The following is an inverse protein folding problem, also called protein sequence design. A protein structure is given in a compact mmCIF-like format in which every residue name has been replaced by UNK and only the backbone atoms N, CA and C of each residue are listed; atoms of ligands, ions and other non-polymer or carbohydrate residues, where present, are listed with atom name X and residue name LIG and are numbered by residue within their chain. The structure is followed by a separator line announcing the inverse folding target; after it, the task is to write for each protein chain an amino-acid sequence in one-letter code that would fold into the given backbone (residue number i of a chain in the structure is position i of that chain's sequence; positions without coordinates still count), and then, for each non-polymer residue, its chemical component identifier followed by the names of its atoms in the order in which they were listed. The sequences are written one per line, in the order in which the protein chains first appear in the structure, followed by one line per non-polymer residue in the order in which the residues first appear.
data_IF_344753464438
#
_entry.id   IF_344753464438
#
_cell.length_a   1.000
_cell.length_b   1.000
_cell.length_c   1.000
_cell.angle_alpha   90.00
_cell.angle_beta   90.00
_cell.angle_gamma   90.00
#
_symmetry.space_group_name_H-M   'P 1'
#
loop_
_entity.id
_entity.type
_entity.pdbx_description
1 polymer ?
#
# COMPACT_ATOMS: atom_id res chain seq x y z
N UNK A 1 38.86 0.85 9.87
CA UNK A 1 37.91 0.70 10.39
C UNK A 1 36.75 2.01 10.06
N UNK A 2 35.63 2.25 9.57
CA UNK A 2 34.77 3.30 9.56
C UNK A 2 33.55 2.76 10.75
N UNK A 3 33.24 4.06 11.60
CA UNK A 3 31.99 3.81 12.15
C UNK A 3 30.85 4.52 11.58
N UNK A 4 30.39 4.06 11.47
CA UNK A 4 28.46 5.14 10.65
C UNK A 4 27.81 4.21 11.65
N UNK A 5 27.34 5.68 12.07
CA UNK A 5 25.85 6.10 12.99
C UNK A 5 24.88 5.94 12.20
N UNK A 6 23.67 4.84 12.21
CA UNK A 6 22.83 5.20 11.63
C UNK A 6 21.46 5.50 12.55
N UNK A 7 20.69 7.08 12.76
CA UNK A 7 19.91 7.03 13.60
C UNK A 7 18.75 7.31 12.78
N UNK A 8 17.32 7.02 13.46
CA UNK A 8 15.84 7.25 12.65
C UNK A 8 15.18 8.01 13.74
N UNK A 9 14.58 9.15 13.38
CA UNK A 9 14.07 9.85 13.97
C UNK A 9 12.79 10.02 13.30
N UNK A 10 11.41 9.95 14.20
CA UNK A 10 10.89 10.17 13.75
C UNK A 10 10.69 11.92 13.75
N UNK A 11 10.62 12.97 12.60
CA UNK A 11 11.19 14.32 12.89
C UNK A 11 9.68 14.87 13.64
N UNK A 12 10.40 16.17 14.38
CA UNK A 12 9.03 16.99 14.92
C UNK A 12 7.93 17.47 14.22
N UNK A 13 8.42 17.39 12.85
CA UNK A 13 7.22 18.11 11.67
C UNK A 13 6.06 16.88 11.58
N UNK A 14 6.74 15.51 11.49
CA UNK A 14 5.78 14.51 11.32
C UNK A 14 5.08 14.05 12.64
N UNK A 15 5.74 14.08 13.74
CA UNK A 15 4.45 14.32 15.17
C UNK A 15 3.75 15.48 15.02
N UNK A 16 4.36 16.50 14.81
CA UNK A 16 3.27 17.84 14.72
C UNK A 16 2.02 17.73 13.68
N UNK A 17 2.34 16.93 12.30
CA UNK A 17 1.31 16.42 11.57
C UNK A 17 0.02 15.12 12.05
N UNK A 18 0.26 14.86 12.54
CA UNK A 18 -0.20 14.03 13.17
C UNK A 18 -1.27 14.46 14.85
N UNK A 19 -0.01 15.46 15.17
CA UNK A 19 -1.19 16.02 16.34
C UNK A 19 -1.96 17.14 15.75
N UNK A 20 -1.80 17.35 14.92
CA UNK A 20 -2.86 18.33 14.35
C UNK A 20 -4.01 17.83 13.70
N UNK A 21 -3.84 16.72 13.08
CA UNK A 21 -4.86 15.84 12.25
C UNK A 21 -5.66 15.12 13.47
N UNK A 22 -5.21 14.91 14.32
CA UNK A 22 -5.65 14.45 15.84
C UNK A 22 -5.85 15.20 17.01
N UNK A 23 -6.52 16.13 17.47
CA UNK A 23 -6.33 17.18 18.21
C UNK A 23 -7.10 16.78 19.24
N UNK A 24 -8.01 15.48 19.77
CA UNK A 24 -8.11 15.00 20.71
C UNK A 24 -7.90 13.61 21.31
N UNK A 25 -6.88 13.54 20.82
CA UNK A 25 -6.39 12.25 20.68
C UNK A 25 -4.73 12.37 21.70
N UNK A 26 -4.85 11.97 23.06
CA UNK A 26 -3.77 12.51 23.73
C UNK A 26 -2.89 11.75 23.83
N UNK A 27 -3.22 10.08 23.46
CA UNK A 27 -1.91 9.33 22.92
C UNK A 27 -0.86 9.84 22.29
N UNK A 28 -1.36 10.67 20.66
CA UNK A 28 -0.27 11.07 20.48
C UNK A 28 0.22 12.62 20.43
N UNK A 29 -0.31 13.33 21.26
CA UNK A 29 0.27 14.10 21.86
C UNK A 29 1.32 13.79 22.86
N UNK A 30 1.43 12.62 23.42
CA UNK A 30 2.53 12.09 24.10
C UNK A 30 3.24 11.57 23.52
N UNK A 31 3.29 10.82 22.02
CA UNK A 31 4.43 10.71 21.98
C UNK A 31 5.92 10.89 21.47
N UNK A 32 6.50 10.49 22.70
CA UNK A 32 8.34 11.03 22.64
C UNK A 32 9.12 9.48 21.58
N UNK A 33 9.67 10.21 20.12
CA UNK A 33 10.57 9.02 19.65
C UNK A 33 12.00 8.98 20.59
N UNK A 34 12.26 8.07 21.11
CA UNK A 34 13.61 7.98 21.94
C UNK A 34 14.71 7.46 20.51
N UNK A 35 15.66 8.13 19.80
CA UNK A 35 16.13 7.85 18.83
C UNK A 35 16.94 6.78 19.20
N UNK A 36 16.66 5.80 18.23
CA UNK A 36 17.54 4.17 17.89
C UNK A 36 19.12 4.76 17.51
N UNK A 37 20.05 4.93 18.14
CA UNK A 37 21.09 4.44 17.05
C UNK A 37 22.14 3.30 17.23
N UNK A 38 22.37 3.01 15.51
CA UNK A 38 22.65 1.44 15.85
C UNK A 38 24.15 2.11 15.23
N UNK A 39 25.35 1.42 15.95
CA UNK A 39 26.86 1.47 15.15
C UNK A 39 27.29 0.35 14.44
N UNK A 40 27.12 0.43 13.43
CA UNK A 40 28.05 -0.07 12.10
C UNK A 40 29.43 -0.03 12.17
N UNK A 41 30.64 -0.95 12.07
CA UNK A 41 32.00 -0.92 12.28
C UNK A 41 32.30 -1.89 10.97
N UNK A 42 32.60 -1.22 9.88
CA UNK A 42 33.24 -1.84 8.21
C UNK A 42 34.58 -2.07 8.51
N UNK A 43 34.64 -2.80 8.32
CA UNK A 43 35.90 -3.78 8.28
C UNK A 43 36.95 -2.33 6.94
N UNK A 44 38.07 -2.13 6.87
CA UNK A 44 38.56 -1.19 6.69
C UNK A 44 39.30 -2.14 5.52
N UNK A 45 38.92 -1.68 4.37
CA UNK A 45 39.58 -2.22 2.99
C UNK A 45 41.11 -0.85 2.86
N UNK A 46 42.48 -1.62 2.50
CA UNK A 46 43.33 -1.05 2.55
C UNK A 46 43.55 0.47 1.69
N UNK A 47 43.80 1.19 1.64
CA UNK A 47 44.22 2.47 0.67
C UNK A 47 44.75 2.23 -0.27
N UNK A 48 43.86 2.76 -1.17
CA UNK A 48 44.43 2.32 -2.86
C UNK A 48 44.59 4.04 -3.03
N UNK A 49 46.09 4.44 -3.55
CA UNK A 49 46.62 5.64 -3.71
C UNK A 49 45.81 6.16 -4.77
N UNK A 50 44.93 7.65 -4.98
CA UNK A 50 43.88 7.80 -5.97
C UNK A 50 44.75 8.29 -6.93
N UNK A 51 44.48 7.71 -8.14
CA UNK A 51 44.89 8.13 -9.67
C UNK A 51 43.96 9.89 -9.77
N UNK A 52 44.14 10.67 -10.34
CA UNK A 52 43.25 12.16 -10.11
C UNK A 52 42.35 11.60 -11.46
N UNK A 53 41.23 11.64 -10.72
CA UNK A 53 40.27 11.45 -12.03
C UNK A 53 39.62 13.18 -11.90
N UNK A 54 39.28 13.17 -12.88
CA UNK A 54 38.50 14.80 -13.03
C UNK A 54 37.17 14.49 -13.06
N UNK A 55 36.59 15.39 -12.33
CA UNK A 55 35.00 15.37 -11.58
C UNK A 55 34.25 15.57 -12.71
N UNK A 56 34.00 14.40 -13.07
CA UNK A 56 32.49 14.56 -14.04
C UNK A 56 31.63 14.24 -13.04
N UNK A 57 30.40 15.49 -13.14
CA UNK A 57 29.22 15.71 -12.05
C UNK A 57 28.70 14.40 -12.53
N UNK A 58 28.49 12.79 -10.93
CA UNK A 58 27.96 12.53 -10.61
C UNK A 58 26.47 12.62 -10.86
N UNK A 59 25.99 12.37 -11.81
CA UNK A 59 24.64 12.48 -11.56
C UNK A 59 23.66 11.94 -9.97
N UNK A 60 23.26 12.31 -9.26
CA UNK A 60 22.93 11.55 -7.95
C UNK A 60 21.85 10.23 -9.06
N UNK A 61 22.75 9.01 -8.59
CA UNK A 61 21.51 7.67 -8.76
C UNK A 61 20.18 7.75 -8.74
N UNK A 62 19.50 8.24 -9.46
CA UNK A 62 18.12 8.11 -9.38
C UNK A 62 17.87 7.19 -10.00
N UNK A 63 17.29 6.00 -8.60
CA UNK A 63 16.90 4.54 -9.17
C UNK A 63 15.52 4.76 -9.55
N UNK A 64 15.32 4.93 -11.35
CA UNK A 64 14.17 4.73 -11.83
C UNK A 64 13.37 3.43 -11.27
N UNK A 65 11.91 3.92 -11.00
CA UNK A 65 11.17 3.23 -10.77
C UNK A 65 10.60 1.68 -12.21
N UNK A 66 10.19 0.93 -12.16
CA UNK A 66 9.39 -0.28 -13.10
C UNK A 66 8.01 -0.50 -12.06
N UNK A 67 7.28 -0.33 -12.66
CA UNK A 67 5.94 -0.50 -12.68
C UNK A 67 5.12 -1.42 -13.61
N UNK A 68 4.24 -2.68 -13.38
CA UNK A 68 3.17 -2.70 -14.29
C UNK A 68 2.14 -2.05 -14.46
N UNK A 69 1.27 -1.63 -15.56
CA UNK A 69 -0.27 -0.93 -15.53
C UNK A 69 -0.75 -2.16 -16.51
N UNK A 70 -2.17 -2.22 -16.27
CA UNK A 70 -3.44 -2.95 -16.83
C UNK A 70 -4.31 -1.98 -17.10
N UNK A 71 -5.32 -1.91 -18.02
CA UNK A 71 -6.55 -1.08 -18.30
C UNK A 71 -7.25 -2.17 -18.46
N UNK A 72 -8.91 -2.23 -18.16
CA UNK A 72 -9.96 -3.50 -18.26
C UNK A 72 -11.08 -3.06 -18.02
N UNK A 73 -12.11 -3.28 -18.47
CA UNK A 73 -13.44 -3.40 -17.98
C UNK A 73 -13.48 -4.71 -17.36
N UNK A 74 -14.99 -5.04 -16.98
CA UNK A 74 -15.73 -6.61 -16.89
C UNK A 74 -15.79 -7.30 -17.57
N UNK A 75 -15.30 -6.91 -18.69
CA UNK A 75 -15.82 -7.86 -20.19
C UNK A 75 -14.72 -7.49 -21.12
N UNK A 76 -13.77 -7.00 -20.90
CA UNK A 76 -13.12 -6.63 -22.16
C UNK A 76 -11.11 -5.66 -21.61
N UNK A 77 -10.46 -6.71 -21.72
CA UNK A 77 -8.78 -6.08 -22.07
C UNK A 77 -9.05 -5.15 -22.54
N UNK A 78 -8.16 -3.70 -22.02
CA UNK A 78 -8.10 -2.68 -23.15
C UNK A 78 -6.85 -2.86 -23.29
N UNK A 79 -6.03 -2.87 -22.33
CA UNK A 79 -4.56 -2.91 -22.22
C UNK A 79 -3.90 -3.58 -21.24
N UNK A 80 -3.46 -4.99 -22.03
CA UNK A 80 -2.47 -5.92 -21.62
C UNK A 80 -1.62 -5.64 -20.26
N UNK A 81 -1.07 -6.43 -19.22
CA UNK A 81 -0.45 -5.97 -18.62
C UNK A 81 1.11 -5.85 -19.24
N UNK A 82 1.59 -4.45 -19.21
CA UNK A 82 2.44 -3.91 -19.60
C UNK A 82 4.01 -3.21 -18.66
N UNK A 83 4.87 -3.60 -18.70
CA UNK A 83 5.84 -2.79 -17.68
C UNK A 83 6.54 -1.40 -18.34
N UNK A 84 6.22 -0.50 -17.66
CA UNK A 84 6.83 1.09 -17.39
C UNK A 84 7.87 1.14 -17.00
N UNK A 85 8.92 1.17 -17.29
CA UNK A 85 9.95 1.66 -17.26
C UNK A 85 10.93 3.21 -16.62
N UNK A 86 12.14 3.08 -16.28
CA UNK A 86 12.29 4.71 -16.24
C UNK A 86 11.68 5.84 -15.51
N UNK A 87 10.99 5.24 -15.17
CA UNK A 87 9.68 6.53 -14.13
C UNK A 87 10.45 7.20 -12.47
N UNK A 88 10.48 8.60 -12.52
CA UNK A 88 11.00 9.13 -10.96
C UNK A 88 10.44 8.47 -10.34
N UNK A 89 11.02 8.54 -9.05
CA UNK A 89 10.61 8.11 -7.15
C UNK A 89 9.57 8.79 -6.97
N UNK A 90 9.14 10.08 -7.74
CA UNK A 90 7.90 11.00 -7.56
C UNK A 90 6.60 10.43 -8.19
N UNK A 91 7.00 10.04 -9.36
CA UNK A 91 5.75 8.73 -9.78
C UNK A 91 4.81 8.51 -8.91
N UNK A 92 2.99 9.07 -9.59
CA UNK A 92 2.19 8.53 -9.15
C UNK A 92 0.97 7.36 -9.73
N UNK A 93 -0.09 7.06 -9.67
CA UNK A 93 -0.41 5.95 -10.17
C UNK A 93 -1.32 6.84 -11.62
N UNK A 94 -1.45 8.22 -11.18
CA UNK A 94 -2.16 9.25 -12.08
C UNK A 94 -1.19 9.43 -13.61
N UNK A 95 0.22 9.77 -12.99
CA UNK A 95 1.31 10.00 -13.97
C UNK A 95 1.31 8.81 -14.67
N UNK A 96 1.11 7.27 -14.37
CA UNK A 96 1.50 6.11 -15.39
C UNK A 96 0.36 6.08 -15.88
N UNK A 97 -0.90 6.01 -15.33
CA UNK A 97 -2.56 5.89 -16.22
C UNK A 97 -1.83 7.01 -17.47
N UNK A 98 -1.98 8.03 -16.86
CA UNK A 98 -1.69 9.45 -18.47
C UNK A 98 -0.88 9.17 -19.23
N UNK A 99 0.35 8.82 -19.08
CA UNK A 99 1.39 7.87 -19.89
C UNK A 99 0.91 7.21 -20.78
N UNK A 100 0.48 5.80 -20.04
CA UNK A 100 -0.26 4.74 -20.72
C UNK A 100 -1.17 5.15 -21.72
N UNK A 101 -2.02 5.80 -21.18
CA UNK A 101 -3.57 6.16 -22.28
C UNK A 101 -2.73 7.48 -23.61
N UNK A 102 -1.63 8.21 -23.35
CA UNK A 102 -1.54 8.79 -23.99
C UNK A 102 -0.49 7.76 -25.49
N UNK A 103 0.05 7.00 -24.54
CA UNK A 103 0.70 6.01 -25.00
C UNK A 103 0.22 4.85 -26.27
N UNK A 104 -0.84 4.96 -26.39
CA UNK A 104 -2.39 3.98 -26.64
C UNK A 104 -3.19 4.49 -27.24
N UNK A 105 -3.44 5.92 -27.71
CA UNK A 105 -4.13 6.60 -28.04
C UNK A 105 -5.57 6.84 -27.17
N UNK A 106 -5.33 6.22 -26.08
CA UNK A 106 -6.93 6.62 -25.29
C UNK A 106 -6.81 8.20 -24.95
N UNK A 107 -8.30 8.34 -24.54
CA UNK A 107 -8.37 9.52 -23.62
C UNK A 107 -9.17 9.14 -23.00
N UNK A 108 -9.41 10.04 -21.76
CA UNK A 108 -10.11 10.06 -20.81
C UNK A 108 -10.95 11.24 -20.25
N UNK A 109 -11.96 11.32 -19.40
CA UNK A 109 -12.53 13.12 -18.79
C UNK A 109 -12.12 12.23 -17.17
N UNK A 110 -12.20 13.56 -16.53
CA UNK A 110 -11.65 13.26 -15.21
C UNK A 110 -12.83 14.59 -14.19
N UNK A 111 -13.18 15.06 -13.39
CA UNK A 111 -13.67 15.59 -12.88
C UNK A 111 -12.92 15.58 -11.31
N UNK A 112 -11.83 16.66 -11.35
CA UNK A 112 -10.80 16.87 -10.30
C UNK A 112 -9.74 15.33 -10.52
N UNK A 113 -9.56 14.58 -9.54
CA UNK A 113 -9.20 13.21 -9.44
C UNK A 113 -9.49 11.92 -9.43
N UNK A 114 -11.09 12.17 -10.04
CA UNK A 114 -11.93 11.29 -10.36
C UNK A 114 -12.03 10.88 -11.55
N UNK A 115 -11.76 10.18 -12.20
CA UNK A 115 -11.94 9.31 -13.68
C UNK A 115 -12.81 8.95 -13.95
N UNK A 116 -13.79 10.05 -14.90
CA UNK A 116 -15.33 9.36 -15.02
C UNK A 116 -15.80 8.88 -16.44
N UNK A 117 -14.65 8.57 -17.25
CA UNK A 117 -14.98 8.32 -18.33
C UNK A 117 -13.81 7.72 -18.89
N UNK A 118 -13.40 6.80 -20.01
CA UNK A 118 -12.01 6.29 -20.88
C UNK A 118 -12.68 5.83 -22.04
N UNK A 119 -11.61 6.82 -23.05
CA UNK A 119 -12.15 5.94 -24.21
C UNK A 119 -11.13 5.79 -24.95
N UNK A 120 -11.61 4.72 -26.00
CA UNK A 120 -10.85 4.02 -26.80
C UNK A 120 -10.05 4.99 -27.98
N UNK A 121 -9.09 4.34 -28.96
CA UNK A 121 -8.54 4.97 -29.74
C UNK A 121 -10.15 5.17 -30.98
N UNK A 122 -11.08 4.20 -31.00
CA UNK A 122 -12.17 3.84 -31.83
C UNK A 122 -13.18 4.43 -31.87
N UNK A 123 -13.40 5.49 -30.96
CA UNK A 123 -14.03 6.67 -30.61
C UNK A 123 -15.33 6.03 -28.90
N UNK A 124 -14.89 4.35 -28.57
CA UNK A 124 -15.61 3.90 -27.81
C UNK A 124 -15.66 4.11 -26.51
N UNK A 125 -16.22 4.55 -25.58
CA UNK A 125 -16.63 5.42 -24.54
C UNK A 125 -17.16 4.37 -23.33
N UNK A 126 -16.27 4.13 -22.14
CA UNK A 126 -17.44 3.83 -21.19
C UNK A 126 -17.53 4.96 -19.95
N UNK A 127 -18.38 5.31 -19.42
CA UNK A 127 -18.24 6.44 -18.43
C UNK A 127 -19.18 5.75 -16.99
N UNK A 128 -18.36 6.56 -16.35
CA UNK A 128 -19.26 6.25 -15.20
C UNK A 128 -20.96 6.29 -15.17
N UNK A 129 -21.70 5.74 -14.05
CA UNK A 129 -23.24 5.45 -14.18
C UNK A 129 -24.15 4.62 -15.40
N UNK A 130 -22.81 3.97 -16.42
CA UNK A 130 -23.40 3.72 -17.61
C UNK A 130 -23.65 2.40 -17.39
N UNK A 131 -23.64 1.73 -16.21
CA UNK A 131 -23.88 0.30 -15.52
C UNK A 131 -24.69 -0.01 -14.67
N UNK A 132 -25.11 1.61 -14.19
CA UNK A 132 -26.33 1.56 -12.70
C UNK A 132 -25.32 2.76 -12.01
N UNK A 133 -26.15 2.62 -10.71
CA UNK A 133 -25.60 4.04 -9.96
C UNK A 133 -24.24 4.07 -9.26
N UNK A 134 -23.73 2.94 -9.08
CA UNK A 134 -22.43 2.52 -8.43
C UNK A 134 -21.29 2.25 -9.57
N UNK A 135 -21.47 2.01 -10.83
CA UNK A 135 -20.70 1.80 -11.71
C UNK A 135 -19.72 2.63 -12.30
N UNK A 136 -18.20 2.53 -12.29
CA UNK A 136 -17.51 3.44 -12.33
C UNK A 136 -16.07 2.98 -12.74
N UNK A 137 -15.12 3.95 -12.96
CA UNK A 137 -13.56 3.63 -13.35
C UNK A 137 -12.75 3.60 -11.40
N UNK A 138 -12.38 2.57 -11.08
CA UNK A 138 -11.93 2.13 -10.00
C UNK A 138 -9.88 1.63 -10.14
N UNK A 139 -9.42 1.77 -9.40
CA UNK A 139 -7.95 1.26 -9.11
C UNK A 139 -7.22 0.64 -8.38
N UNK A 140 -6.18 -0.32 -8.26
CA UNK A 140 -5.75 -1.12 -7.59
C UNK A 140 -3.97 -0.86 -7.61
N UNK A 141 -3.31 -0.85 -6.78
CA UNK A 141 -2.30 -1.16 -6.63
C UNK A 141 -1.66 -2.40 -5.58
N UNK A 142 -1.20 -3.32 -6.50
CA UNK A 142 -0.62 -4.55 -6.03
C UNK A 142 -2.17 -5.29 -5.38
N UNK A 143 -3.09 -4.93 -6.22
CA UNK A 143 -4.79 -6.02 -5.53
C UNK A 143 -5.48 -5.06 -4.52
N UNK A 144 -4.84 -4.23 -3.93
CA UNK A 144 -5.32 -3.50 -3.00
C UNK A 144 -6.11 -2.06 -3.14
N UNK A 145 -6.82 -1.97 -3.01
CA UNK A 145 -7.81 -0.25 -3.09
C UNK A 145 -7.13 0.77 -2.34
N UNK A 146 -6.33 1.62 -3.00
CA UNK A 146 -5.62 2.66 -2.05
C UNK A 146 -6.93 3.82 -1.24
N UNK A 147 -6.44 4.26 -0.26
CA UNK A 147 -7.64 4.86 0.21
C UNK A 147 -6.86 6.48 0.30
N UNK A 148 -6.37 6.50 -1.16
CA UNK A 148 -6.30 7.93 -1.75
C UNK A 148 -6.58 7.94 -2.88
N UNK A 149 -6.67 9.11 -3.90
CA UNK A 149 -7.12 9.55 -4.86
C UNK A 149 -5.60 8.74 -5.83
N UNK A 150 -5.95 8.66 -6.95
CA UNK A 150 -5.08 8.59 -8.22
C UNK A 150 -3.48 9.09 -7.90
N UNK A 151 -3.65 9.96 -8.37
CA UNK A 151 -2.86 11.83 -8.39
C UNK A 151 -2.06 11.53 -6.84
N UNK A 152 -2.89 11.12 -5.64
CA UNK A 152 -1.50 10.85 -4.38
C UNK A 152 -1.50 9.88 -4.15
N UNK A 153 -1.50 8.89 -4.86
CA UNK A 153 -0.85 7.50 -4.79
C UNK A 153 0.49 7.13 -5.37
N UNK A 154 1.79 7.45 -4.52
CA UNK A 154 3.06 7.55 -5.22
C UNK A 154 3.01 5.65 -5.29
N UNK A 155 3.60 5.36 -6.14
CA UNK A 155 4.46 4.40 -6.35
C UNK A 155 5.87 3.61 -6.09
N UNK A 156 5.95 2.98 -5.81
CA UNK A 156 7.31 2.11 -5.43
C UNK A 156 7.50 0.78 -6.36
N UNK A 157 9.00 0.65 -6.39
CA UNK A 157 9.81 -0.12 -7.71
C UNK A 157 8.62 -1.48 -7.90
N UNK A 158 8.37 -1.94 -8.57
CA UNK A 158 7.52 -2.90 -8.76
C UNK A 158 6.04 -3.02 -8.76
N UNK A 159 5.57 -1.90 -8.35
CA UNK A 159 4.33 -1.70 -8.30
C UNK A 159 3.29 -2.38 -9.37
N UNK A 160 2.43 -3.24 -9.20
CA UNK A 160 1.31 -3.70 -10.22
C UNK A 160 0.04 -2.49 -10.27
N UNK A 161 -0.32 -1.94 -11.09
CA UNK A 161 -1.03 -0.78 -11.06
C UNK A 161 -2.30 -1.52 -12.00
N UNK A 162 -3.75 -1.80 -11.60
CA UNK A 162 -4.86 -2.02 -12.15
C UNK A 162 -5.58 -0.60 -12.01
N UNK A 163 -6.00 -0.70 -13.44
CA UNK A 163 -7.13 0.18 -13.92
C UNK A 163 -8.46 -0.38 -14.46
N UNK A 164 -9.52 -0.59 -13.78
CA UNK A 164 -10.97 -1.23 -14.33
C UNK A 164 -12.01 -0.28 -13.96
N UNK A 165 -12.69 -0.90 -14.91
CA UNK A 165 -14.29 -0.50 -15.05
C UNK A 165 -15.42 -1.62 -14.48
N UNK A 166 -16.20 -1.15 -13.01
CA UNK A 166 -17.00 -2.49 -12.58
C UNK A 166 -18.44 -1.87 -12.80
N UNK A 167 -19.15 -2.61 -12.94
CA UNK A 167 -20.54 -2.28 -12.77
C UNK A 167 -21.18 -2.05 -11.25
N UNK A 168 -20.70 -2.37 -10.04
CA UNK A 168 -20.88 -2.29 -8.81
C UNK A 168 -19.88 -1.64 -7.90
N UNK A 169 -19.53 -0.89 -7.68
CA UNK A 169 -17.88 -0.67 -6.78
C UNK A 169 -18.36 -1.12 -5.57
N UNK A 170 -19.69 -1.33 -5.38
CA UNK A 170 -20.11 -1.33 -3.23
C UNK A 170 -19.59 -3.10 -3.56
N UNK A 171 -19.51 -3.56 -4.68
CA UNK A 171 -19.49 -5.20 -4.51
C UNK A 171 -17.96 -5.93 -4.66
N UNK A 172 -17.57 -4.69 -4.39
CA UNK A 172 -15.69 -4.80 -5.58
C UNK A 172 -15.01 -5.69 -3.99
N UNK A 173 -14.47 -6.56 -4.16
CA UNK A 173 -14.01 -7.15 -2.74
C UNK A 173 -12.92 -6.20 -2.57
N UNK A 174 -12.41 -6.08 -1.07
CA UNK A 174 -11.36 -5.22 -0.33
C UNK A 174 -11.51 -3.84 -0.93
N UNK A 175 -12.61 -3.15 -1.67
CA UNK A 175 -13.26 -1.96 -1.58
C UNK A 175 -13.94 -1.24 -0.27
N UNK A 176 -14.39 -1.81 0.40
CA UNK A 176 -15.33 -1.61 1.75
C UNK A 176 -15.13 -2.37 2.96
N UNK A 177 -14.74 -2.26 4.09
CA UNK A 177 -14.49 -3.06 5.28
C UNK A 177 -16.45 -3.59 5.39
N UNK A 178 -16.83 -4.65 5.63
CA UNK A 178 -18.14 -5.10 6.60
C UNK A 178 -18.44 -4.67 7.80
N UNK A 179 -17.14 -3.95 8.59
CA UNK A 179 -17.35 -3.92 9.50
C UNK A 179 -18.34 -2.25 10.15
N UNK A 180 -19.21 -2.43 10.90
CA UNK A 180 -20.00 -0.94 11.46
C UNK A 180 -19.17 -0.06 12.10
N UNK A 181 -18.35 -1.04 13.22
CA UNK A 181 -17.77 0.10 14.14
C UNK A 181 -16.09 0.66 14.10
N UNK A 182 -15.85 0.40 12.26
CA UNK A 182 -14.29 1.24 12.01
C UNK A 182 -14.97 2.15 11.53
N UNK A 183 -16.05 2.67 10.54
CA UNK A 183 -16.58 3.50 9.56
C UNK A 183 -15.73 4.78 9.72
N UNK A 184 -15.87 5.29 11.01
CA UNK A 184 -14.76 6.64 11.08
C UNK A 184 -13.93 6.61 12.25
N UNK A 185 -13.51 5.34 12.20
CA UNK A 185 -11.89 4.74 13.30
C UNK A 185 -11.05 5.08 12.48
N UNK A 186 -10.02 6.13 13.32
CA UNK A 186 -8.62 6.40 12.77
C UNK A 186 -7.82 5.63 12.03
N UNK A 187 -8.21 4.13 13.01
CA UNK A 187 -7.20 3.10 11.79
C UNK A 187 -7.99 2.40 10.79
N UNK A 188 -8.55 2.94 10.10
CA UNK A 188 -9.48 2.41 9.03
C UNK A 188 -8.71 2.17 8.05
N UNK A 189 -7.64 2.82 7.64
CA UNK A 189 -7.06 2.58 6.19
C UNK A 189 -5.98 1.05 6.73
N UNK A 190 -5.54 1.02 8.09
CA UNK A 190 -5.00 0.23 8.16
C UNK A 190 -5.63 -1.44 9.13
N UNK A 191 -6.87 -1.25 9.41
CA UNK A 191 -7.98 -2.14 9.50
C UNK A 191 -8.07 -2.45 8.06
N UNK A 192 -8.33 -1.90 7.06
CA UNK A 192 -8.50 -2.45 5.74
C UNK A 192 -7.54 -3.05 5.40
N UNK A 193 -6.49 -2.75 5.52
CA UNK A 193 -5.39 -3.21 4.96
C UNK A 193 -5.10 -5.02 5.66
N UNK A 194 -5.22 -4.77 7.14
CA UNK A 194 -5.02 -6.71 7.23
C UNK A 194 -5.68 -7.53 7.33
N UNK A 195 -6.64 -6.32 7.06
CA UNK A 195 -7.91 -7.84 6.34
C UNK A 195 -8.19 -8.09 5.16
N UNK A 196 -7.59 -7.10 3.92
CA UNK A 196 -7.75 -6.93 3.04
C UNK A 196 -6.59 -8.32 2.48
N UNK A 197 -5.65 -8.24 3.63
CA UNK A 197 -4.26 -9.62 3.22
C UNK A 197 -5.06 -10.83 4.66
N UNK A 198 -6.09 -10.25 4.78
CA UNK A 198 -6.42 -11.67 5.46
C UNK A 198 -5.58 -12.07 6.87
N UNK A 199 -5.12 -11.26 6.82
CA UNK A 199 -3.90 -10.82 8.45
C UNK A 199 -4.83 -11.17 10.16
N UNK A 200 -6.40 -10.30 9.80
CA UNK A 200 -7.22 -9.95 10.65
C UNK A 200 -8.41 -10.31 10.09
N UNK A 201 -9.25 -10.65 10.71
CA UNK A 201 -10.57 -11.04 9.85
C UNK A 201 -11.90 -10.30 10.79
N UNK A 202 -11.88 -9.75 12.07
CA UNK A 202 -12.67 -9.11 13.28
C UNK A 202 -13.00 -10.00 13.54
N UNK A 203 -13.68 -9.65 14.66
CA UNK A 203 -14.27 -10.44 15.64
C UNK A 203 -16.00 -11.47 15.12
N UNK A 204 -16.49 -10.72 14.35
CA UNK A 204 -17.76 -11.14 13.42
C UNK A 204 -17.63 -10.34 12.27
N UNK A 205 -18.73 -10.91 11.86
CA UNK A 205 -19.24 -10.32 10.23
C UNK A 205 -19.07 -9.02 10.29
N UNK A 206 -19.57 -8.73 11.41
CA UNK A 206 -19.90 -7.08 11.23
C UNK A 206 -19.02 -6.12 12.37
N UNK A 207 -18.44 -6.97 13.24
CA UNK A 207 -17.75 -6.38 13.96
C UNK A 207 -16.12 -6.41 14.11
N UNK A 208 -15.07 -5.62 13.98
CA UNK A 208 -13.97 -5.39 14.10
C UNK A 208 -13.33 -5.36 15.64
N UNK A 209 -13.95 -4.71 16.49
CA UNK A 209 -13.98 -4.10 17.59
C UNK A 209 -12.21 -3.29 17.73
N UNK A 210 -11.64 -2.47 17.03
CA UNK A 210 -10.58 -1.78 17.08
C UNK A 210 -9.87 -1.40 18.09
N UNK A 211 -10.75 -0.88 18.99
CA UNK A 211 -10.24 -0.66 20.52
C UNK A 211 -10.12 -1.63 21.74
N UNK A 212 -10.33 -3.17 20.91
CA UNK A 212 -10.05 -4.42 22.05
C UNK A 212 -8.85 -4.67 22.22
N UNK A 213 -8.38 -4.95 23.33
CA UNK A 213 -6.89 -5.42 23.93
C UNK A 213 -6.42 -6.39 22.89
N UNK A 214 -5.18 -6.26 22.33
CA UNK A 214 -4.70 -7.91 21.75
C UNK A 214 -4.56 -8.66 22.42
N UNK A 215 -5.14 -10.02 22.50
CA UNK A 215 -4.64 -11.41 23.28
C UNK A 215 -3.13 -11.53 23.04
N UNK A 216 -2.04 -12.48 23.98
CA UNK A 216 -1.40 -13.09 23.02
C UNK A 216 -1.63 -14.24 22.04
N UNK A 217 -3.01 -14.96 22.54
CA UNK A 217 -3.49 -15.93 21.22
C UNK A 217 -3.86 -14.89 20.03
N UNK A 218 -4.16 -13.66 19.94
CA UNK A 218 -4.66 -13.34 18.75
C UNK A 218 -3.55 -12.67 18.03
N UNK A 219 -2.44 -12.42 19.02
CA UNK A 219 -1.16 -11.95 17.92
C UNK A 219 -0.46 -13.08 17.53
N UNK A 220 -0.76 -14.85 17.82
CA UNK A 220 0.13 -15.66 17.54
C UNK A 220 -0.30 -16.12 16.23
N UNK A 221 -1.59 -16.16 15.74
CA UNK A 221 -2.68 -16.19 14.73
C UNK A 221 -2.63 -15.27 13.73
N UNK A 222 -2.29 -14.03 14.01
CA UNK A 222 -1.90 -12.52 13.45
C UNK A 222 -0.76 -13.20 12.97
N UNK A 223 0.36 -13.53 13.40
CA UNK A 223 1.71 -14.17 12.81
C UNK A 223 1.85 -14.79 12.51
N UNK A 224 1.08 -15.89 12.52
CA UNK A 224 0.79 -17.05 11.44
C UNK A 224 0.35 -16.74 10.16
N UNK A 225 -0.59 -15.91 10.26
CA UNK A 225 -1.20 -15.28 9.04
C UNK A 225 -0.16 -14.73 7.62
N UNK A 226 0.31 -13.76 8.72
CA UNK A 226 1.32 -12.94 7.76
C UNK A 226 2.69 -13.66 7.49
N UNK A 227 2.84 -15.21 8.09
CA UNK A 227 3.73 -16.23 7.49
C UNK A 227 3.30 -17.30 6.54
N UNK A 228 1.76 -16.70 5.98
CA UNK A 228 1.27 -17.26 5.26
C UNK A 228 0.64 -18.90 5.30
N UNK A 229 0.52 -19.07 6.57
CA UNK A 229 -0.10 -20.09 6.94
C UNK A 229 0.98 -21.24 6.74
N UNK A 230 2.45 -21.39 7.90
CA UNK A 230 3.03 -22.62 7.24
C UNK A 230 2.55 -23.73 7.72
N UNK A 231 2.45 -24.81 6.89
CA UNK A 231 2.06 -26.06 7.68
C UNK A 231 2.78 -26.27 8.63
N UNK A 232 2.01 -26.62 10.22
CA UNK A 232 2.85 -27.23 11.34
C UNK A 232 2.59 -28.57 11.60
N UNK A 233 4.20 -29.18 12.19
CA UNK A 233 4.05 -30.70 12.57
C UNK A 233 4.38 -30.78 13.79
N UNK A 234 3.97 -31.43 14.10
CA UNK A 234 4.52 -32.00 15.88
C UNK A 234 3.19 -31.42 16.93
N UNK A 235 3.35 -31.96 18.08
CA UNK A 235 2.52 -31.45 19.32
C UNK A 235 3.45 -30.07 19.92
N UNK A 236 2.11 -29.44 20.38
CA UNK A 236 2.34 -28.25 21.05
C UNK A 236 3.32 -28.36 22.11
N UNK A 237 4.35 -28.01 22.07
CA UNK A 237 5.67 -27.69 23.59
C UNK A 237 4.66 -26.56 24.75
N UNK A 238 3.80 -26.26 24.34
CA UNK A 238 3.10 -25.30 25.73
C UNK A 238 1.81 -26.33 26.28
N UNK A 239 2.52 -26.37 27.59
CA UNK A 239 1.36 -27.01 27.92
C UNK A 239 -0.31 -26.25 28.49
N UNK A 240 0.21 -25.12 28.23
CA UNK A 240 -0.95 -24.53 28.73
C UNK A 240 -1.63 -23.65 27.60
N UNK A 241 -1.81 -24.30 26.71
CA UNK A 241 -2.43 -24.15 25.40
C UNK A 241 -3.12 -25.81 24.89
N UNK A 242 -4.69 -25.59 25.16
CA UNK A 242 -5.74 -26.25 25.08
C UNK A 242 -5.62 -27.08 23.95
N UNK A 243 -5.39 -28.15 23.44
CA UNK A 243 -6.08 -28.68 22.08
C UNK A 243 -7.47 -28.23 21.54
N UNK A 244 -7.78 -27.77 20.28
CA UNK A 244 -8.85 -27.54 19.72
C UNK A 244 -9.62 -26.20 20.37
N UNK A 245 -8.34 -25.09 20.56
CA UNK A 245 -9.16 -23.73 20.79
C UNK A 245 -8.63 -23.24 18.97
N UNK A 246 -9.78 -22.07 19.09
CA UNK A 246 -9.27 -21.77 17.76
C UNK A 246 -7.81 -20.88 17.51
N UNK A 247 -6.89 -20.35 18.19
CA UNK A 247 -5.57 -20.35 17.92
C UNK A 247 -4.35 -21.78 17.72
N UNK A 248 -4.84 -23.07 18.24
CA UNK A 248 -3.95 -24.58 18.29
C UNK A 248 -3.74 -24.56 16.33
N UNK A 249 -4.13 -24.42 15.99
CA UNK A 249 -4.00 -25.26 14.65
C UNK A 249 -3.14 -24.49 13.26
#
# INVERSE_FOLDING_TARGET
DKTVTVSSELSSETLGKYAARYPDNKDFQALSCQPVSVELTVPGTEPVTPTPVDPTPVEPDHKALSVTFQLHTDTEMWISPSVIGDLPESTTAMDVFRQVLAANGYSYEAKGSYVQAVIKPDGTKVAEFSKGPNSGWVFRVNGEFPDVAMQDCRLSDGDVIEVFFTADYMDEPGMFLPFTDVTNHWAYSAIKRVYTRGWMVGMDEKTFAPDQQLSRAMLAVILYAMAGEPAVTGESPFTDVPAGCWYTD
#
